data_IF_053743746356
#
_entry.id   IF_053743746356
#
_cell.length_a   1.000
_cell.length_b   1.000
_cell.length_c   1.000
_cell.angle_alpha   90.00
_cell.angle_beta   90.00
_cell.angle_gamma   90.00
#
_symmetry.space_group_name_H-M   'P 1'
#
loop_
_entity.id
_entity.type
_entity.pdbx_description
1 polymer ?
#
# COMPACT_ATOMS: atom_id res chain seq x y z
N UNK A 1 -3.11 -10.69 5.31
CA UNK A 1 -4.72 -9.95 5.66
C UNK A 1 -4.45 -9.65 6.78
N UNK A 2 -4.53 -8.54 7.31
CA UNK A 2 -4.35 -7.59 8.51
C UNK A 2 -5.86 -7.24 8.94
N UNK A 3 -6.59 -7.99 10.31
CA UNK A 3 -7.65 -6.92 11.00
C UNK A 3 -7.44 -6.21 11.97
N UNK A 4 -7.13 -4.93 11.25
CA UNK A 4 -6.37 -4.20 12.66
C UNK A 4 -5.65 -3.29 11.79
N UNK A 5 -4.55 -2.52 13.06
CA UNK A 5 -3.75 -1.10 12.10
C UNK A 5 -2.53 -1.97 12.37
N UNK A 6 -1.70 -1.63 11.20
CA UNK A 6 -0.03 -1.84 11.04
C UNK A 6 0.57 -0.46 11.87
N UNK A 7 1.51 -0.37 12.56
CA UNK A 7 2.09 0.31 13.48
C UNK A 7 3.44 1.14 12.33
N UNK A 8 3.69 2.20 12.49
CA UNK A 8 5.08 2.75 12.55
C UNK A 8 6.24 1.97 12.38
N UNK A 9 7.16 1.94 11.71
CA UNK A 9 8.26 0.81 11.24
C UNK A 9 7.73 -0.23 11.16
N UNK A 10 6.47 -1.26 11.37
CA UNK A 10 6.23 -2.59 11.14
C UNK A 10 6.66 -2.65 9.24
N UNK A 11 6.39 -3.89 8.78
CA UNK A 11 6.73 -4.11 7.19
C UNK A 11 6.02 -5.37 7.43
N UNK A 12 5.19 -5.44 6.38
CA UNK A 12 4.64 -6.13 5.43
C UNK A 12 4.83 -6.66 4.18
N UNK A 13 5.05 -8.07 4.08
CA UNK A 13 5.89 -8.27 2.80
C UNK A 13 4.78 -9.30 2.23
N UNK A 14 4.14 -9.45 0.98
CA UNK A 14 3.82 -10.56 0.48
C UNK A 14 3.82 -11.19 -0.78
N UNK A 15 4.17 -11.86 -1.31
CA UNK A 15 3.61 -12.39 -2.78
C UNK A 15 2.74 -12.23 -3.87
N UNK A 16 1.69 -12.03 -2.81
CA UNK A 16 0.65 -11.61 -3.55
C UNK A 16 -0.73 -10.27 -3.33
N UNK A 17 -1.59 -9.95 -3.01
CA UNK A 17 -2.05 -8.55 -2.48
C UNK A 17 -2.38 -8.42 -1.26
N UNK A 18 -1.82 -7.41 -0.29
CA UNK A 18 -2.34 -6.71 0.88
C UNK A 18 -3.50 -6.29 1.38
N UNK A 19 -3.80 -6.68 2.25
CA UNK A 19 -5.33 -5.78 2.40
C UNK A 19 -5.26 -5.84 4.28
N UNK A 20 -5.70 -4.27 4.29
CA UNK A 20 -5.13 -3.96 5.51
C UNK A 20 -6.46 -2.92 6.39
N UNK A 21 -7.22 -3.72 7.13
CA UNK A 21 -8.71 -3.01 7.34
C UNK A 21 -8.56 -2.41 8.99
N UNK A 22 -7.43 -1.99 8.75
CA UNK A 22 -7.05 -0.32 9.47
C UNK A 22 -6.62 0.85 8.65
N UNK A 23 -5.73 1.28 9.59
CA UNK A 23 -4.35 2.70 9.30
C UNK A 23 -3.50 1.33 9.29
N UNK A 24 -2.78 1.87 7.59
CA UNK A 24 -1.91 1.34 7.57
C UNK A 24 -0.59 2.50 7.76
N UNK A 25 0.23 2.12 8.51
CA UNK A 25 1.22 3.35 8.93
C UNK A 25 3.00 2.61 8.27
N UNK A 26 2.90 1.49 8.43
CA UNK A 26 4.37 1.09 8.20
C UNK A 26 4.20 0.91 6.79
N UNK A 27 5.71 -0.17 6.40
CA UNK A 27 5.56 -0.24 4.81
C UNK A 27 4.48 -1.53 4.64
N UNK A 28 4.37 -1.56 3.35
CA UNK A 28 3.35 -2.77 3.04
C UNK A 28 4.20 -3.18 0.79
N UNK A 29 4.56 -4.16 1.04
CA UNK A 29 4.93 -4.65 -0.17
C UNK A 29 4.31 -5.99 -0.85
N UNK A 30 3.76 -5.54 -1.50
CA UNK A 30 3.12 -6.43 -2.32
C UNK A 30 3.09 -6.89 -3.62
N UNK A 31 2.89 -8.45 -4.14
CA UNK A 31 3.91 -8.35 -5.34
C UNK A 31 5.48 -8.99 -5.23
N UNK A 32 5.61 -9.74 -4.12
CA UNK A 32 7.42 -9.65 -3.61
C UNK A 32 8.13 -10.82 -4.52
N UNK A 33 7.06 -11.44 -5.21
CA UNK A 33 7.27 -12.37 -6.36
C UNK A 33 7.64 -12.25 -7.73
N UNK A 34 7.00 -11.29 -8.16
CA UNK A 34 6.71 -10.65 -9.71
C UNK A 34 5.61 -10.60 -9.99
N UNK A 35 4.65 -10.54 -9.24
CA UNK A 35 2.95 -10.15 -9.30
C UNK A 35 2.48 -8.63 -9.73
N UNK A 36 2.90 -8.12 -10.42
CA UNK A 36 2.15 -7.43 -11.35
C UNK A 36 1.03 -6.95 -10.98
N UNK A 37 -0.14 -7.78 -10.45
CA UNK A 37 -2.23 -8.07 -10.91
C UNK A 37 -1.74 -7.70 -9.01
N UNK A 38 -0.87 -7.60 -8.16
CA UNK A 38 -0.62 -7.77 -6.60
C UNK A 38 -1.37 -6.22 -6.28
N UNK A 39 -1.99 -6.17 -5.37
CA UNK A 39 -2.73 -4.89 -4.76
C UNK A 39 -2.21 -4.80 -3.21
N UNK A 40 -2.83 -3.41 -2.58
CA UNK A 40 -2.12 -2.98 -1.23
C UNK A 40 -3.63 -2.35 -1.04
N UNK A 41 -4.60 -2.58 -0.40
CA UNK A 41 -5.89 -1.56 0.06
C UNK A 41 -5.57 -1.75 1.72
N UNK A 42 -5.98 -0.17 2.37
CA UNK A 42 -5.83 0.19 3.70
C UNK A 42 -7.11 0.82 3.58
N UNK A 43 -8.00 1.03 4.77
CA UNK A 43 -9.09 2.24 5.16
C UNK A 43 -8.57 3.27 5.38
N UNK A 44 -7.29 3.45 6.35
CA UNK A 44 -6.89 4.73 6.05
C UNK A 44 -5.59 4.63 5.80
N UNK A 45 -4.70 5.23 4.87
CA UNK A 45 -3.29 5.36 4.35
C UNK A 45 -2.67 6.19 5.49
N UNK A 46 -1.59 5.80 5.84
CA UNK A 46 -0.95 6.56 6.96
C UNK A 46 0.76 6.03 6.43
N UNK A 47 0.84 5.17 5.41
CA UNK A 47 2.28 4.08 5.34
C UNK A 47 3.29 5.22 4.86
N UNK A 48 4.37 4.47 5.58
CA UNK A 48 5.91 5.27 5.20
C UNK A 48 6.00 5.16 3.74
N UNK A 49 5.69 3.70 3.31
CA UNK A 49 5.98 2.75 1.72
C UNK A 49 4.58 2.47 1.70
N UNK A 50 4.36 2.44 0.53
CA UNK A 50 3.71 1.46 -0.46
C UNK A 50 4.54 0.81 -1.63
N UNK A 51 4.34 -0.68 -1.74
CA UNK A 51 5.11 -1.00 -3.05
C UNK A 51 4.54 -2.42 -3.74
N UNK A 52 4.06 -2.29 -5.08
CA UNK A 52 3.42 -3.34 -5.82
C UNK A 52 4.93 -3.60 -6.94
N UNK A 53 5.41 -5.10 -7.15
CA UNK A 53 6.63 -5.33 -7.36
C UNK A 53 7.71 -5.01 -7.59
N UNK A 54 8.27 -4.40 -6.13
CA UNK A 54 9.19 -3.46 -6.60
C UNK A 54 9.07 -1.92 -7.17
N UNK A 55 8.36 -1.61 -7.66
CA UNK A 55 7.70 0.18 -7.55
C UNK A 55 7.13 -0.11 -6.39
N UNK A 56 7.62 1.49 -5.81
CA UNK A 56 6.98 2.44 -4.86
C UNK A 56 6.69 3.44 -4.36
N UNK A 57 5.69 4.13 -3.64
CA UNK A 57 6.01 5.54 -3.22
C UNK A 57 6.05 5.66 -1.77
N UNK A 58 6.14 7.39 -1.48
CA UNK A 58 6.55 7.29 -0.04
C UNK A 58 5.54 7.72 0.20
N UNK A 59 5.62 7.90 1.86
CA UNK A 59 5.06 9.04 2.64
C UNK A 59 4.65 10.42 1.57
N UNK A 60 5.86 10.72 1.05
CA UNK A 60 6.02 12.53 1.12
C UNK A 60 5.23 12.46 -0.24
N UNK A 61 5.30 11.60 -1.32
CA UNK A 61 4.77 11.26 -2.49
C UNK A 61 3.11 11.99 -2.26
N UNK A 62 2.68 10.86 -1.48
CA UNK A 62 1.44 10.12 -0.99
C UNK A 62 0.46 11.58 -0.22
N UNK A 63 1.65 12.27 0.46
CA UNK A 63 0.76 13.22 1.18
C UNK A 63 -0.46 14.09 1.00
N UNK A 64 -0.08 14.71 -0.03
CA UNK A 64 -1.16 15.48 -0.90
C UNK A 64 -2.40 14.74 -1.99
N UNK A 65 -2.07 13.41 -2.08
CA UNK A 65 -2.78 12.67 -2.77
C UNK A 65 -3.55 11.36 -1.94
N UNK A 66 -3.72 10.88 -1.17
CA UNK A 66 -3.82 10.01 -0.50
C UNK A 66 -4.08 9.40 1.03
N UNK A 67 -3.32 10.24 1.64
CA UNK A 67 -3.15 9.99 3.39
C UNK A 67 -4.32 10.39 3.38
N UNK A 68 -4.50 9.65 5.00
CA UNK A 68 -5.80 9.52 5.65
C UNK A 68 -7.06 9.37 4.95
N UNK A 69 -6.95 8.91 3.67
CA UNK A 69 -7.60 8.30 2.83
C UNK A 69 -7.89 6.83 2.99
N UNK A 70 -8.88 6.17 2.68
CA UNK A 70 -9.01 4.32 2.42
C UNK A 70 -8.21 4.35 0.56
N UNK A 71 -7.79 3.54 0.57
CA UNK A 71 -6.95 3.67 -0.69
C UNK A 71 -6.51 1.99 -1.80
N UNK A 72 -6.83 2.40 -2.44
CA UNK A 72 -6.32 0.94 -3.29
C UNK A 72 -4.48 1.42 -3.90
N UNK A 73 -3.47 0.45 -3.82
CA UNK A 73 -2.30 0.73 -4.70
C UNK A 73 -2.51 -0.33 -5.71
N UNK A 74 -1.90 -0.11 -6.42
CA UNK A 74 -2.05 -0.99 -8.17
C UNK A 74 -0.84 -0.67 -8.80
N UNK A 75 -0.45 -1.49 -9.49
CA UNK A 75 0.46 -1.41 -11.12
C UNK A 75 -0.43 -0.99 -12.04
N UNK A 76 0.15 0.36 -12.98
CA UNK A 76 -0.84 0.50 -14.37
C UNK A 76 0.14 0.77 -15.24
N UNK A 77 0.60 0.05 -16.04
CA UNK A 77 1.64 0.22 -17.68
C UNK A 77 2.77 1.09 -16.63
N UNK A 78 3.34 0.52 -15.23
CA UNK A 78 4.25 0.45 -14.99
C UNK A 78 4.69 1.47 -13.83
N UNK A 79 3.90 1.95 -13.44
CA UNK A 79 3.59 3.00 -12.90
C UNK A 79 2.52 3.02 -11.34
N UNK A 80 3.60 3.16 -10.09
CA UNK A 80 2.86 2.66 -9.07
C UNK A 80 1.46 3.50 -8.82
N UNK A 81 0.42 3.11 -9.16
CA UNK A 81 -0.97 4.07 -8.49
C UNK A 81 -1.65 3.99 -7.32
N UNK A 82 -1.66 5.13 -6.86
CA UNK A 82 -2.35 5.09 -5.20
C UNK A 82 -3.72 5.89 -5.64
N UNK A 83 -4.52 5.15 -5.81
CA UNK A 83 -6.04 5.59 -5.44
C UNK A 83 -6.74 5.63 -4.41
N UNK A 84 -7.53 7.03 -3.71
CA UNK A 84 -8.44 6.77 -3.30
C UNK A 84 -9.51 5.81 -3.16
N UNK A 85 -9.96 5.23 -2.75
CA UNK A 85 -11.36 4.22 -2.35
C UNK A 85 -12.38 4.76 -1.86
N UNK A 86 -13.44 4.95 -3.30
CA UNK A 86 -14.90 6.20 -2.73
C UNK A 86 -15.59 5.79 -0.90
#
# INVERSE_FOLDING_TARGET
IVLGSVASGSEIVAAGSIHVYGTLRGRASAGALGNIAARVFCRRNEAELISVDGWYTTAEEMEKVSRGKAVQAFLENDVLCVVPLG
#
